data_IF_733563295117
#
_entry.id   IF_733563295117
#
_cell.length_a   1.000
_cell.length_b   1.000
_cell.length_c   1.000
_cell.angle_alpha   90.00
_cell.angle_beta   90.00
_cell.angle_gamma   90.00
#
_symmetry.space_group_name_H-M   'P 1'
#
loop_
_entity.id
_entity.type
_entity.pdbx_description
1 polymer ?
#
# COMPACT_ATOMS: atom_id res chain seq x y z
N UNK A 1 -10.56 5.39 3.00
CA UNK A 1 -12.23 5.27 2.42
C UNK A 1 -12.15 4.00 1.61
N UNK A 2 -12.76 2.67 2.43
CA UNK A 2 -12.47 1.72 1.24
C UNK A 2 -13.34 1.68 0.24
N UNK A 3 -14.72 2.39 0.26
CA UNK A 3 -15.40 1.92 -1.07
C UNK A 3 -14.63 2.70 -2.65
N UNK A 4 -13.23 3.83 -2.30
CA UNK A 4 -12.35 4.11 -3.31
C UNK A 4 -11.96 2.80 -4.24
N UNK A 5 -11.26 1.98 -2.97
CA UNK A 5 -9.85 0.64 -3.54
C UNK A 5 -11.25 0.04 -3.99
N UNK A 6 -12.80 -0.23 -3.63
CA UNK A 6 -13.67 -1.32 -4.03
C UNK A 6 -14.16 -1.35 -5.75
N UNK A 7 -14.00 0.09 -5.94
CA UNK A 7 -14.36 1.02 -7.08
C UNK A 7 -13.29 0.48 -8.24
N UNK A 8 -11.67 0.48 -8.02
CA UNK A 8 -10.99 0.11 -9.09
C UNK A 8 -10.76 -0.86 -8.91
N UNK A 9 -10.49 -1.95 -7.77
CA UNK A 9 -9.77 -3.33 -7.49
C UNK A 9 -10.73 -4.41 -7.18
N UNK A 10 -11.89 -3.73 -7.10
CA UNK A 10 -12.72 -5.25 -6.19
C UNK A 10 -12.54 -6.72 -5.65
N UNK A 11 -11.89 -7.28 -6.43
CA UNK A 11 -11.65 -8.50 -6.65
C UNK A 11 -10.27 -9.15 -5.51
N UNK A 12 -9.34 -7.98 -6.13
CA UNK A 12 -7.98 -8.00 -5.63
C UNK A 12 -8.04 -7.64 -4.19
N UNK A 13 -8.62 -7.09 -3.80
CA UNK A 13 -9.22 -5.65 -2.33
C UNK A 13 -9.55 -6.54 -1.50
N UNK A 14 -11.08 -7.45 -2.30
CA UNK A 14 -11.48 -8.44 -1.40
C UNK A 14 -10.74 -9.97 -0.86
N UNK A 15 -10.06 -10.32 -1.76
CA UNK A 15 -9.01 -11.33 -1.58
C UNK A 15 -8.44 -11.26 -0.74
N UNK A 16 -7.26 -9.94 -0.48
CA UNK A 16 -6.61 -9.72 0.36
C UNK A 16 -6.85 -9.57 1.65
N UNK A 17 -7.52 -8.59 1.81
CA UNK A 17 -9.33 -8.21 3.11
C UNK A 17 -8.79 -9.59 3.76
N UNK A 18 -9.78 -11.10 3.10
CA UNK A 18 -9.77 -11.96 3.35
C UNK A 18 -9.23 -13.23 4.02
N UNK A 19 -7.74 -12.79 3.48
CA UNK A 19 -6.25 -13.44 3.37
C UNK A 19 -5.62 -12.66 4.52
N UNK A 20 -5.64 -11.54 4.78
CA UNK A 20 -5.36 -10.85 6.05
C UNK A 20 -6.37 -11.24 7.45
N UNK A 21 -7.30 -11.42 7.43
CA UNK A 21 -8.49 -11.09 8.19
C UNK A 21 -8.18 -12.69 8.67
N UNK A 22 -7.68 -13.61 8.01
CA UNK A 22 -7.77 -14.65 8.34
C UNK A 22 -6.59 -15.07 8.82
N UNK A 23 -5.47 -14.67 8.68
CA UNK A 23 -3.85 -15.16 8.93
C UNK A 23 -3.32 -14.14 10.07
N UNK A 24 -3.71 -12.85 9.99
CA UNK A 24 -3.36 -11.93 10.90
C UNK A 24 -3.37 -12.03 12.21
N UNK A 25 -4.26 -12.61 12.72
CA UNK A 25 -4.66 -11.87 14.35
C UNK A 25 -3.27 -12.89 15.27
N UNK A 26 -2.45 -14.22 14.75
CA UNK A 26 -1.04 -14.36 15.77
C UNK A 26 -0.03 -14.05 15.15
N UNK A 27 -0.28 -13.24 13.80
CA UNK A 27 1.08 -11.88 13.96
C UNK A 27 1.13 -10.76 14.22
N UNK A 28 0.02 -10.34 14.72
CA UNK A 28 -0.07 -9.01 15.27
C UNK A 28 -0.59 -8.05 14.08
N UNK A 29 -1.03 -8.41 12.94
CA UNK A 29 -1.11 -7.45 12.01
C UNK A 29 -3.08 -7.12 12.15
N UNK A 30 -3.62 -6.07 12.10
CA UNK A 30 -4.94 -5.70 12.26
C UNK A 30 -5.65 -5.08 11.19
N UNK A 31 -6.79 -5.06 11.18
CA UNK A 31 -7.45 -4.17 10.02
C UNK A 31 -8.53 -3.35 10.43
N UNK A 32 -8.45 -2.22 9.77
CA UNK A 32 -9.37 -1.23 10.55
C UNK A 32 -9.30 -0.90 8.73
N UNK A 33 -11.10 -1.20 8.90
CA UNK A 33 -11.67 -0.11 7.22
C UNK A 33 -13.04 0.55 8.04
N UNK A 34 -12.73 1.72 6.94
CA UNK A 34 -13.90 2.66 7.14
C UNK A 34 -14.21 3.23 5.91
N UNK A 35 -15.34 3.40 5.46
CA UNK A 35 -16.44 4.10 4.17
C UNK A 35 -17.44 4.68 4.95
N UNK A 36 -17.85 6.24 4.45
CA UNK A 36 -18.79 6.65 4.14
C UNK A 36 -20.09 6.15 3.21
N UNK A 37 -19.69 4.94 2.45
CA UNK A 37 -20.76 4.75 1.64
C UNK A 37 -20.57 3.06 1.92
N UNK A 38 -22.20 2.82 2.95
CA UNK A 38 -21.91 1.89 3.40
C UNK A 38 -23.25 0.95 2.43
N UNK A 39 -22.85 0.57 1.24
CA UNK A 39 -23.76 -0.33 -0.16
C UNK A 39 -23.10 -1.56 0.41
N UNK A 40 -24.10 -2.69 -0.34
CA UNK A 40 -23.61 -3.85 -0.80
C UNK A 40 -22.47 -4.42 -1.06
N UNK A 41 -22.12 -3.12 -2.22
CA UNK A 41 -21.26 -3.54 -3.24
C UNK A 41 -19.83 -3.20 -2.58
N UNK A 42 -19.70 -1.95 -1.22
CA UNK A 42 -18.87 -2.08 -0.40
C UNK A 42 -18.22 -2.97 0.46
N UNK A 43 -19.56 -3.10 1.15
CA UNK A 43 -19.54 -3.77 2.53
C UNK A 43 -20.06 -5.07 2.06
N UNK A 44 -19.11 -6.23 1.54
CA UNK A 44 -19.87 -7.09 0.53
C UNK A 44 -19.94 -8.18 1.59
N UNK A 45 -20.25 -9.59 1.64
CA UNK A 45 -20.39 -10.85 2.18
C UNK A 45 -19.25 -10.99 3.05
N UNK A 46 -18.41 -11.12 1.74
CA UNK A 46 -16.92 -11.55 2.16
C UNK A 46 -16.29 -10.82 3.45
N UNK A 47 -16.53 -9.27 2.94
CA UNK A 47 -16.16 -8.28 4.04
C UNK A 47 -16.75 -8.68 5.65
N UNK A 48 -18.17 -8.83 5.76
CA UNK A 48 -18.56 -9.15 6.85
C UNK A 48 -18.07 -10.74 7.27
N UNK A 49 -18.45 -11.40 6.61
CA UNK A 49 -18.00 -12.58 6.71
C UNK A 49 -16.49 -12.65 7.82
N UNK A 50 -15.31 -11.91 7.62
CA UNK A 50 -14.54 -12.19 7.87
C UNK A 50 -14.03 -10.78 9.01
N UNK A 51 -14.87 -9.59 8.98
CA UNK A 51 -14.44 -8.71 10.23
C UNK A 51 -15.91 -8.52 10.57
N UNK A 52 -16.15 -9.59 12.13
CA UNK A 52 -16.74 -9.47 13.16
C UNK A 52 -17.24 -8.22 14.07
N UNK A 53 -16.13 -7.69 14.56
CA UNK A 53 -16.12 -6.49 15.08
C UNK A 53 -16.88 -5.03 14.18
N UNK A 54 -17.80 -4.80 14.51
CA UNK A 54 -18.23 -3.48 13.60
C UNK A 54 -18.69 -2.30 14.66
N UNK A 55 -18.20 -0.60 13.69
CA UNK A 55 -18.87 0.08 14.36
C UNK A 55 -20.14 0.92 13.55
N UNK A 56 -21.00 1.59 13.45
CA UNK A 56 -21.64 1.73 13.18
C UNK A 56 -22.02 3.39 13.23
N UNK A 57 -21.71 4.26 12.68
CA UNK A 57 -21.82 5.89 13.51
C UNK A 57 -23.62 6.56 12.70
N UNK A 58 -24.32 7.18 12.99
CA UNK A 58 -25.39 7.73 12.32
C UNK A 58 -25.07 7.88 10.44
N UNK A 59 -25.73 6.84 9.98
CA UNK A 59 -26.49 6.59 8.94
C UNK A 59 -27.80 7.39 8.30
N UNK A 60 -27.77 7.62 6.40
CA UNK A 60 -29.10 8.00 6.20
C UNK A 60 -30.56 6.80 6.57
N UNK A 61 -30.01 5.61 5.93
CA UNK A 61 -31.38 4.37 6.16
C UNK A 61 -31.24 3.83 6.89
N UNK A 62 -32.27 2.53 6.69
CA UNK A 62 -32.46 0.93 7.48
C UNK A 62 -31.76 0.33 6.85
N UNK A 63 -31.68 0.54 5.60
CA UNK A 63 -31.08 -0.55 4.97
C UNK A 63 -29.59 0.05 5.12
N UNK A 64 -28.93 1.03 5.01
CA UNK A 64 -27.32 1.23 5.49
C UNK A 64 -26.92 0.91 6.29
N UNK A 65 -28.26 0.93 7.74
CA UNK A 65 -28.16 0.66 9.05
C UNK A 65 -27.32 -1.27 9.10
N UNK A 66 -28.37 -1.47 8.07
CA UNK A 66 -28.57 -2.94 7.55
C UNK A 66 -27.15 -4.42 6.93
N UNK A 67 -26.75 -3.00 5.93
CA UNK A 67 -25.58 -3.39 5.69
C UNK A 67 -24.50 -3.43 6.37
N UNK A 68 -24.33 -2.81 7.02
CA UNK A 68 -23.74 -2.73 8.34
C UNK A 68 -23.59 -3.53 9.54
N UNK A 69 -24.46 -3.43 10.29
CA UNK A 69 -24.86 -4.29 11.58
C UNK A 69 -25.14 -5.35 10.97
N UNK A 70 -26.05 -5.67 10.37
CA UNK A 70 -26.69 -6.95 9.62
C UNK A 70 -28.27 -6.61 10.67
N UNK A 71 -28.74 -5.46 11.11
CA UNK A 71 -29.71 -5.37 11.87
C UNK A 71 -29.95 -3.47 11.52
N UNK A 72 -31.07 -3.06 12.36
CA UNK A 72 -31.96 -1.44 12.32
C UNK A 72 -30.43 -0.98 13.38
N UNK A 73 -31.07 0.51 13.46
CA UNK A 73 -30.35 1.15 14.73
C UNK A 73 -29.44 2.15 14.18
N UNK A 74 -28.89 2.44 13.53
CA UNK A 74 -27.99 3.01 12.97
C UNK A 74 -28.34 4.45 12.42
N UNK A 75 -29.59 3.97 11.32
CA UNK A 75 -30.04 5.82 11.34
C UNK A 75 -30.61 6.49 12.29
N UNK A 76 -31.16 5.65 13.43
CA UNK A 76 -31.54 6.42 14.65
C UNK A 76 -30.47 7.29 15.41
N UNK A 77 -29.21 7.35 15.28
CA UNK A 77 -28.81 7.92 16.29
C UNK A 77 -28.51 9.36 15.90
N UNK A 78 -28.02 9.98 17.09
CA UNK A 78 -27.84 11.35 16.76
C UNK A 78 -26.76 12.18 16.13
N UNK A 79 -25.82 11.37 15.24
CA UNK A 79 -24.53 12.44 15.18
C UNK A 79 -23.41 12.62 16.33
N UNK A 80 -22.85 13.25 15.71
CA UNK A 80 -21.70 13.68 16.56
C UNK A 80 -20.89 12.89 17.71
N UNK A 81 -20.79 11.48 16.90
CA UNK A 81 -20.13 10.30 17.69
C UNK A 81 -21.02 9.45 18.68
N UNK A 82 -22.28 9.60 18.72
CA UNK A 82 -23.07 8.85 18.84
C UNK A 82 -23.59 7.58 17.63
N UNK A 83 -22.78 6.24 18.10
CA UNK A 83 -22.32 5.02 17.39
C UNK A 83 -23.15 3.71 18.05
N UNK A 84 -23.36 2.93 16.94
CA UNK A 84 -23.59 1.62 17.37
C UNK A 84 -21.88 0.66 17.78
N UNK A 85 -21.47 -0.71 18.79
CA UNK A 85 -20.69 -1.19 18.27
C UNK A 85 -20.92 -2.75 18.59
N UNK A 86 -20.77 -3.34 17.55
CA UNK A 86 -21.02 -4.99 17.63
C UNK A 86 -19.47 -5.42 18.12
N UNK A 87 -19.58 -6.18 19.35
CA UNK A 87 -18.48 -7.08 19.45
C UNK A 87 -18.88 -8.51 18.80
N UNK A 88 -18.22 -9.10 18.24
CA UNK A 88 -18.09 -10.90 17.82
C UNK A 88 -18.73 -11.53 18.91
N UNK A 89 -20.00 -11.62 18.16
CA UNK A 89 -21.18 -12.88 19.25
C UNK A 89 -21.71 -12.18 20.42
N UNK A 90 -21.93 -10.64 19.98
CA UNK A 90 -22.90 -9.99 20.94
C UNK A 90 -23.84 -9.08 20.57
N UNK A 91 -24.66 -8.54 21.28
CA UNK A 91 -25.70 -7.54 20.27
C UNK A 91 -25.21 -6.20 20.55
N UNK A 92 -25.18 -5.35 19.75
CA UNK A 92 -24.69 -4.03 19.44
C UNK A 92 -24.80 -3.04 20.77
N UNK A 93 -23.91 -2.13 21.25
CA UNK A 93 -24.15 -1.30 22.41
C UNK A 93 -24.24 -0.25 21.30
N UNK A 94 -24.87 1.13 22.11
CA UNK A 94 -24.88 2.02 21.65
C UNK A 94 -23.86 2.92 22.90
N UNK A 95 -22.98 3.59 22.10
CA UNK A 95 -21.69 4.02 22.90
C UNK A 95 -21.54 5.42 22.18
N UNK A 96 -21.00 6.47 23.15
CA UNK A 96 -20.52 7.80 22.19
C UNK A 96 -19.45 7.73 22.61
N UNK A 97 -18.86 8.05 21.44
CA UNK A 97 -17.39 8.61 20.97
C UNK A 97 -16.90 9.53 21.42
N UNK A 98 -15.74 9.32 21.89
CA UNK A 98 -14.52 10.85 22.49
C UNK A 98 -14.51 11.51 21.23
N UNK A 99 -14.72 12.83 21.40
CA UNK A 99 -14.80 14.30 20.45
C UNK A 99 -13.04 14.36 20.90
N UNK A 100 -12.54 14.41 19.63
CA UNK A 100 -10.66 14.77 19.42
C UNK A 100 -10.72 16.20 18.38
N UNK A 101 -10.54 16.95 18.70
CA UNK A 101 -10.15 18.21 17.79
C UNK A 101 -8.95 17.82 17.04
N UNK A 102 -9.08 18.87 15.96
CA UNK A 102 -7.86 18.99 15.09
C UNK A 102 -6.47 19.41 15.51
N UNK A 103 -6.45 20.17 16.04
CA UNK A 103 -5.19 20.74 17.02
C UNK A 103 -5.15 19.93 18.14
N UNK A 104 -5.80 19.09 19.17
CA UNK A 104 -5.30 17.67 19.94
C UNK A 104 -4.48 16.41 19.04
N UNK A 105 -5.11 16.48 17.82
CA UNK A 105 -4.25 14.91 17.16
C UNK A 105 -2.91 16.16 16.52
N UNK A 106 -3.14 17.63 16.18
CA UNK A 106 -1.76 18.33 15.49
C UNK A 106 -0.80 17.74 17.01
N UNK A 107 -1.26 18.23 18.15
CA UNK A 107 0.05 18.46 19.19
C UNK A 107 0.36 16.97 19.78
N UNK A 108 -0.26 15.94 19.17
CA UNK A 108 0.15 14.36 19.54
C UNK A 108 0.99 13.97 18.11
N UNK A 109 0.77 14.45 17.37
CA UNK A 109 1.76 14.07 15.92
C UNK A 109 2.75 15.09 16.26
N UNK A 110 3.30 16.19 16.88
CA UNK A 110 4.11 16.77 17.22
C UNK A 110 5.54 16.47 17.23
N UNK A 111 4.48 15.94 18.82
CA UNK A 111 5.01 15.54 20.32
C UNK A 111 5.44 13.95 19.47
N UNK A 112 4.86 13.09 18.73
CA UNK A 112 5.49 11.90 17.95
C UNK A 112 6.96 12.01 17.31
N UNK A 113 6.80 13.18 16.30
CA UNK A 113 7.94 13.52 15.37
C UNK A 113 9.23 14.02 16.31
N UNK A 114 9.07 14.44 17.70
CA UNK A 114 10.25 14.48 18.00
C UNK A 114 10.71 13.69 19.03
N UNK A 115 9.88 12.31 18.77
CA UNK A 115 10.63 11.32 19.72
C UNK A 115 11.62 10.70 18.71
N UNK A 116 11.14 11.11 17.13
CA UNK A 116 12.01 9.78 15.96
C UNK A 116 11.71 10.34 14.65
N UNK A 117 12.24 9.65 13.53
CA UNK A 117 11.85 9.93 12.59
C UNK A 117 10.97 8.32 12.20
N UNK A 118 10.30 8.63 11.24
CA UNK A 118 9.54 7.25 10.76
C UNK A 118 11.12 6.66 10.01
N UNK A 119 10.82 5.18 10.42
CA UNK A 119 11.43 4.45 9.41
C UNK A 119 10.59 3.52 8.99
N UNK A 120 10.42 4.42 7.42
CA UNK A 120 10.03 3.43 6.18
C UNK A 120 10.70 2.30 6.11
N UNK A 121 10.37 1.07 6.42
CA UNK A 121 10.77 0.16 5.31
C UNK A 121 10.10 0.40 4.01
N UNK A 122 11.16 0.25 2.40
CA UNK A 122 10.32 0.45 1.31
C UNK A 122 9.62 -0.87 1.19
N UNK A 123 8.34 -0.86 1.67
CA UNK A 123 7.09 -1.84 1.72
C UNK A 123 7.30 -2.43 0.64
N UNK A 124 7.71 -3.73 0.10
CA UNK A 124 7.79 -4.24 -0.86
C UNK A 124 7.09 -4.17 -2.15
N UNK A 125 7.23 -2.64 -2.94
CA UNK A 125 6.67 -2.78 -4.48
C UNK A 125 8.25 -3.08 -5.26
N UNK A 126 7.99 -3.77 -5.77
CA UNK A 126 8.76 -3.57 -6.74
C UNK A 126 10.38 -4.45 -7.16
N UNK A 127 10.95 -5.11 -6.66
CA UNK A 127 11.98 -5.98 -6.75
C UNK A 127 12.04 -6.64 -8.40
N UNK A 128 10.54 -7.15 -8.49
CA UNK A 128 10.85 -7.84 -9.91
C UNK A 128 10.36 -6.42 -10.71
N UNK A 129 11.13 -6.46 -11.73
CA UNK A 129 10.41 -5.48 -12.76
C UNK A 129 9.65 -6.50 -13.69
N UNK A 130 8.68 -6.52 -14.17
CA UNK A 130 7.89 -7.23 -15.12
C UNK A 130 7.88 -6.57 -16.76
N UNK A 131 7.78 -7.50 -17.67
CA UNK A 131 7.54 -6.90 -19.18
C UNK A 131 6.52 -5.86 -19.53
N UNK A 132 5.56 -6.06 -18.97
CA UNK A 132 4.33 -4.83 -18.72
C UNK A 132 5.26 -3.52 -17.94
N UNK A 133 5.92 -3.61 -16.69
CA UNK A 133 6.92 -2.10 -16.34
C UNK A 133 7.57 -1.76 -17.26
N UNK A 134 8.31 -2.64 -18.39
CA UNK A 134 9.38 -2.25 -19.22
C UNK A 134 9.07 -1.65 -20.35
N UNK A 135 7.37 -2.47 -20.90
CA UNK A 135 6.92 -2.14 -21.83
C UNK A 135 6.45 -0.64 -21.85
N UNK A 136 5.52 -0.13 -20.42
CA UNK A 136 4.76 1.42 -20.04
C UNK A 136 6.36 2.50 -20.37
N UNK A 137 7.19 2.09 -20.10
CA UNK A 137 8.65 2.89 -19.88
C UNK A 137 9.51 2.89 -21.14
N UNK A 138 8.78 2.11 -22.58
CA UNK A 138 9.93 2.24 -23.45
C UNK A 138 11.18 1.69 -23.16
N UNK A 139 11.30 0.75 -22.32
CA UNK A 139 12.82 0.10 -21.89
C UNK A 139 12.92 -1.29 -21.98
N UNK A 140 13.67 -2.02 -22.96
CA UNK A 140 13.74 -3.11 -23.04
C UNK A 140 14.68 -4.38 -22.30
N UNK A 141 14.44 -5.24 -22.05
CA UNK A 141 14.92 -6.13 -20.93
C UNK A 141 16.04 -5.83 -20.97
N UNK A 142 16.86 -6.17 -22.05
CA UNK A 142 18.17 -6.01 -21.87
C UNK A 142 19.19 -5.13 -21.48
N UNK A 143 18.41 -3.83 -21.76
CA UNK A 143 18.83 -2.13 -21.53
C UNK A 143 18.40 -1.88 -19.96
N UNK A 144 17.46 -2.38 -19.27
CA UNK A 144 17.77 -2.00 -18.01
C UNK A 144 18.42 -3.37 -17.21
N UNK A 145 18.73 -4.28 -18.03
CA UNK A 145 19.47 -5.58 -16.83
C UNK A 145 21.27 -4.26 -17.30
N UNK A 146 21.51 -4.27 -18.28
CA UNK A 146 23.10 -3.35 -18.93
C UNK A 146 22.53 -2.27 -17.53
N UNK A 147 21.55 -1.50 -17.33
CA UNK A 147 21.84 -0.11 -16.07
C UNK A 147 22.15 -0.67 -15.12
N UNK A 148 21.35 -1.86 -14.68
CA UNK A 148 21.27 -2.31 -13.33
C UNK A 148 23.27 -2.58 -12.92
N UNK A 149 23.57 -3.04 -14.14
CA UNK A 149 25.12 -3.84 -14.41
C UNK A 149 26.11 -2.63 -13.88
N UNK A 150 25.69 -1.79 -14.83
CA UNK A 150 26.49 -0.41 -14.63
C UNK A 150 26.48 0.31 -13.62
N UNK A 151 24.94 0.58 -12.96
CA UNK A 151 25.16 0.81 -11.00
C UNK A 151 26.17 0.32 -10.72
N UNK A 152 26.29 -1.23 -10.21
CA UNK A 152 26.43 -1.88 -9.84
C UNK A 152 28.51 -1.98 -9.78
N UNK A 153 28.81 -1.88 -11.24
CA UNK A 153 30.24 -1.41 -11.50
C UNK A 153 30.88 -0.12 -11.58
N UNK A 154 29.98 0.52 -11.37
CA UNK A 154 30.49 2.48 -11.44
C UNK A 154 29.92 2.68 -9.71
N UNK A 155 29.27 2.30 -8.84
CA UNK A 155 28.44 2.71 -7.59
C UNK A 155 28.17 4.03 -7.79
N UNK A 156 27.23 4.08 -8.84
CA UNK A 156 26.92 5.39 -8.74
C UNK A 156 25.30 5.65 -10.39
N UNK A 157 24.81 6.43 -10.39
CA UNK A 157 23.92 6.46 -10.71
C UNK A 157 23.80 8.04 -11.36
N UNK A 158 23.57 8.31 -12.51
CA UNK A 158 22.99 9.89 -12.85
C UNK A 158 22.72 9.57 -14.55
N UNK A 159 21.53 10.82 -15.14
CA UNK A 159 21.58 10.99 -16.07
C UNK A 159 22.06 10.67 -17.28
N UNK A 160 23.24 11.86 -16.83
CA UNK A 160 24.37 11.47 -17.49
C UNK A 160 25.36 10.22 -18.01
N UNK A 161 25.49 9.43 -16.82
CA UNK A 161 25.77 7.92 -17.11
C UNK A 161 25.27 7.33 -17.87
N UNK A 162 24.14 7.54 -17.67
CA UNK A 162 23.03 6.50 -18.22
C UNK A 162 22.58 7.13 -20.05
N UNK A 163 22.82 8.27 -20.12
CA UNK A 163 23.02 8.84 -21.97
C UNK A 163 24.28 8.48 -22.31
N UNK A 164 25.40 8.18 -21.28
CA UNK A 164 26.80 7.97 -21.84
C UNK A 164 26.76 6.38 -22.45
N UNK A 165 25.78 5.71 -22.07
CA UNK A 165 25.95 4.28 -22.11
C UNK A 165 24.96 3.95 -23.12
N UNK A 166 23.57 4.77 -23.32
CA UNK A 166 22.56 4.23 -24.02
C UNK A 166 22.52 5.31 -25.13
N UNK A 167 22.99 6.46 -25.40
CA UNK A 167 22.54 6.94 -26.75
C UNK A 167 21.71 8.01 -26.41
N UNK A 168 20.88 7.94 -25.66
CA UNK A 168 19.21 8.84 -26.13
C UNK A 168 19.05 8.73 -24.57
N UNK A 169 18.84 10.65 -24.21
CA UNK A 169 18.30 11.46 -23.46
C UNK A 169 17.13 10.97 -22.80
N UNK A 170 16.29 10.36 -23.61
CA UNK A 170 14.77 9.78 -23.45
C UNK A 170 15.06 8.47 -22.74
N UNK A 171 16.03 7.65 -23.50
CA UNK A 171 16.32 6.52 -22.92
C UNK A 171 17.01 6.54 -21.28
N UNK A 172 17.90 7.32 -21.82
CA UNK A 172 18.19 7.80 -19.80
C UNK A 172 17.64 7.98 -18.78
N UNK A 173 16.43 8.93 -19.40
CA UNK A 173 15.42 9.56 -18.54
C UNK A 173 14.24 8.26 -18.16
N UNK A 174 14.28 7.36 -18.72
CA UNK A 174 12.99 6.51 -18.25
C UNK A 174 13.59 5.35 -17.68
N UNK A 175 14.87 4.90 -17.96
CA UNK A 175 15.82 4.34 -17.04
C UNK A 175 16.01 4.47 -15.86
N UNK A 176 16.09 5.70 -15.36
CA UNK A 176 16.38 6.67 -14.05
C UNK A 176 14.98 6.61 -13.24
N UNK A 177 14.01 6.92 -14.57
CA UNK A 177 12.87 7.14 -13.34
C UNK A 177 12.24 5.34 -13.24
N UNK A 178 12.21 4.69 -13.85
CA UNK A 178 12.38 3.07 -13.51
C UNK A 178 12.84 2.33 -12.49
N UNK A 179 14.45 3.21 -12.48
CA UNK A 179 15.36 2.79 -11.21
C UNK A 179 14.80 2.94 -9.69
N UNK A 180 14.22 4.16 -10.04
CA UNK A 180 13.77 5.13 -8.62
C UNK A 180 12.37 4.56 -8.62
N UNK A 181 11.14 4.32 -9.47
CA UNK A 181 10.20 3.92 -9.12
C UNK A 181 10.26 2.36 -8.53
N UNK A 182 11.03 1.51 -9.14
CA UNK A 182 11.35 0.02 -8.28
C UNK A 182 12.12 0.04 -7.87
N UNK A 183 12.33 1.10 -6.35
CA UNK A 183 13.34 1.18 -5.45
C UNK A 183 14.95 0.65 -5.56
N UNK A 184 15.10 0.50 -6.67
CA UNK A 184 16.85 0.24 -6.74
C UNK A 184 17.66 1.51 -6.45
N UNK A 185 17.27 2.81 -6.66
CA UNK A 185 17.80 4.31 -6.06
C UNK A 185 16.35 5.00 -5.59
N UNK A 186 17.19 5.76 -4.97
CA UNK A 186 16.05 6.85 -4.37
C UNK A 186 16.96 8.47 -4.22
N UNK A 187 16.49 9.85 -4.14
CA UNK A 187 16.75 10.57 -4.69
C UNK A 187 16.41 11.55 -3.21
N UNK A 188 17.24 11.37 -2.01
CA UNK A 188 16.93 12.37 -0.89
C UNK A 188 16.78 13.80 -1.15
N UNK A 189 15.80 14.11 -0.59
CA UNK A 189 15.40 15.79 -0.68
C UNK A 189 16.61 16.54 -0.61
N UNK A 190 16.86 17.67 -1.06
CA UNK A 190 17.81 19.02 -0.36
C UNK A 190 18.96 17.99 -0.72
N UNK A 191 19.38 16.81 -1.39
CA UNK A 191 20.63 16.75 -2.23
C UNK A 191 20.95 16.19 -4.10
N UNK A 192 21.76 16.58 -4.33
CA UNK A 192 21.69 15.90 -6.29
C UNK A 192 22.25 14.39 -6.24
N UNK A 193 22.33 13.77 -4.86
CA UNK A 193 23.17 12.70 -5.09
C UNK A 193 22.08 11.24 -4.83
N UNK A 194 21.67 10.43 -5.52
CA UNK A 194 21.49 9.28 -5.57
C UNK A 194 21.91 8.19 -4.10
N UNK A 195 20.82 8.07 -3.38
CA UNK A 195 21.02 6.63 -2.77
C UNK A 195 20.60 5.13 -3.95
N UNK A 196 21.62 4.51 -3.73
CA UNK A 196 21.55 3.28 -4.21
C UNK A 196 21.18 1.82 -3.65
N UNK A 197 20.52 1.12 -3.44
CA UNK A 197 20.12 -0.04 -2.80
C UNK A 197 20.67 -1.26 -3.91
N UNK A 198 22.56 -1.33 -3.50
CA UNK A 198 23.41 -2.14 -3.94
C UNK A 198 22.77 -3.65 -4.24
N UNK A 199 22.32 -4.20 -2.84
CA UNK A 199 21.53 -5.75 -2.38
C UNK A 199 20.39 -5.82 -3.11
N UNK A 200 19.43 -5.27 -3.62
CA UNK A 200 18.47 -5.11 -4.32
C UNK A 200 18.69 -5.20 -5.91
N UNK A 201 19.78 -4.66 -6.27
CA UNK A 201 20.17 -4.51 -7.52
C UNK A 201 21.08 -6.10 -7.93
N UNK A 202 21.77 -6.64 -6.84
CA UNK A 202 22.28 -8.29 -7.15
C UNK A 202 21.11 -9.34 -6.62
N UNK A 203 20.44 -8.82 -6.27
CA UNK A 203 19.00 -9.89 -5.92
C UNK A 203 17.85 -9.79 -7.48
N UNK A 204 17.77 -8.68 -7.97
CA UNK A 204 17.01 -8.67 -9.06
C UNK A 204 18.21 -9.25 -10.59
N UNK A 205 19.30 -9.19 -10.15
CA UNK A 205 20.14 -9.51 -11.52
C UNK A 205 20.36 -11.21 -11.25
N UNK A 206 20.63 -11.90 -10.16
CA UNK A 206 20.65 -13.15 -9.50
C UNK A 206 19.36 -13.91 -9.64
N UNK A 207 17.70 -13.42 -9.71
CA UNK A 207 17.14 -14.02 -10.06
C UNK A 207 16.62 -14.40 -11.53
N UNK A 208 17.16 -13.72 -12.14
CA UNK A 208 16.92 -13.81 -14.03
C UNK A 208 18.21 -15.06 -14.56
N UNK A 209 19.29 -15.65 -13.94
CA UNK A 209 20.16 -16.17 -14.53
C UNK A 209 19.03 -17.73 -14.08
N UNK A 210 18.92 -18.45 -15.51
CA UNK A 210 18.45 -19.60 -15.79
C UNK A 210 19.30 -20.58 -14.88
N UNK A 211 19.02 -21.79 -14.03
CA UNK A 211 19.49 -22.88 -13.26
C UNK A 211 20.87 -23.80 -14.28
N UNK A 212 22.12 -23.51 -13.94
CA UNK A 212 23.12 -23.81 -15.04
C UNK A 212 22.54 -25.45 -15.18
N UNK A 213 23.04 -26.16 -16.44
CA UNK A 213 22.67 -27.44 -17.22
C UNK A 213 22.97 -27.83 -16.13
N UNK A 214 22.37 -28.68 -15.01
CA UNK A 214 22.89 -30.32 -14.60
C UNK A 214 23.59 -30.85 -15.37
N UNK A 215 25.45 -31.01 -15.65
CA UNK A 215 25.54 -31.89 -16.43
C UNK A 215 25.38 -33.67 -15.73
N UNK A 216 25.25 -34.51 -16.87
CA UNK A 216 24.93 -35.34 -16.56
C UNK A 216 26.15 -36.35 -16.44
#
# INVERSE_FOLDING_TARGET
ELADLMVVAKDVVEDSIQRLAQMARAVGIHLVLATQRPSVDVITGVIKANLPARIALRVASKVDSKVIMDQNGAESLLGKGDMLYLAPGQEPARIQGAFVSTEEIGRVVEYLKSQGKPDYPLIGTMASVGEEDLAQYGVEPMEFRQALQLVLERRRVSQDLLKSQFGSSARATNLLSLLEVKGFIHKPEGTNRWEIFFDRIEDSLRSRTPPAPKNN
#
